data_IF_214280487873
#
_entry.id   IF_214280487873
#
_cell.length_a   1.000
_cell.length_b   1.000
_cell.length_c   1.000
_cell.angle_alpha   90.00
_cell.angle_beta   90.00
_cell.angle_gamma   90.00
#
_symmetry.space_group_name_H-M   'P 1'
#
loop_
_entity.id
_entity.type
_entity.pdbx_description
1 polymer ?
#
# COMPACT_ATOMS: atom_id res chain seq x y z
N UNK A 1 14.25 -8.40 -5.22
CA UNK A 1 14.80 -9.02 -4.21
C UNK A 1 14.32 -7.82 -2.85
N UNK A 2 13.30 -8.06 -2.27
CA UNK A 2 13.00 -7.30 -1.05
C UNK A 2 13.58 -7.40 0.16
N UNK A 3 14.90 -6.10 0.34
CA UNK A 3 15.67 -6.55 1.68
C UNK A 3 14.82 -5.95 2.38
N UNK A 4 14.59 -6.46 4.17
CA UNK A 4 13.99 -6.09 5.28
C UNK A 4 15.82 -5.90 6.29
N UNK A 5 16.01 -4.94 6.50
CA UNK A 5 17.01 -5.14 7.39
C UNK A 5 16.93 -5.09 8.85
N UNK A 6 16.55 -6.14 9.71
CA UNK A 6 16.40 -6.20 10.77
C UNK A 6 16.84 -5.07 11.94
N UNK A 7 16.06 -4.99 13.14
CA UNK A 7 16.36 -3.98 14.10
C UNK A 7 17.68 -3.43 14.72
N UNK A 8 18.86 -4.06 13.98
CA UNK A 8 20.30 -3.36 14.62
C UNK A 8 20.46 -1.77 14.09
N UNK A 9 20.05 -0.58 14.48
CA UNK A 9 20.33 0.56 14.12
C UNK A 9 21.99 0.38 13.40
N UNK A 10 21.97 0.23 12.28
CA UNK A 10 23.34 1.11 11.43
C UNK A 10 23.39 2.44 11.58
N UNK A 11 24.72 3.08 11.29
CA UNK A 11 24.72 4.08 11.13
C UNK A 11 23.76 4.35 10.01
N UNK A 12 22.91 5.87 10.24
CA UNK A 12 22.23 6.50 8.97
C UNK A 12 22.85 6.16 7.25
N UNK A 13 24.42 5.98 7.10
CA UNK A 13 24.97 5.90 5.72
C UNK A 13 25.03 4.41 5.33
N UNK A 14 24.98 3.40 6.58
CA UNK A 14 24.98 2.06 6.18
C UNK A 14 23.91 1.71 4.86
N UNK A 15 22.93 1.95 5.18
CA UNK A 15 21.52 1.57 4.36
C UNK A 15 21.98 2.46 2.58
N UNK A 16 22.21 3.98 3.03
CA UNK A 16 22.30 4.78 2.12
C UNK A 16 23.60 3.76 1.33
N UNK A 17 25.14 3.62 1.56
CA UNK A 17 25.89 3.16 1.36
C UNK A 17 25.52 1.98 0.47
N UNK A 18 24.55 1.17 1.30
CA UNK A 18 24.44 -0.18 0.25
C UNK A 18 23.50 0.22 -0.92
N UNK A 19 22.25 1.07 -1.07
CA UNK A 19 21.75 1.39 -2.32
C UNK A 19 22.65 1.97 -3.21
N UNK A 20 23.67 2.52 -3.10
CA UNK A 20 24.40 3.63 -3.91
C UNK A 20 25.11 2.20 -4.13
N UNK A 21 26.14 1.38 -3.99
CA UNK A 21 26.46 0.13 -4.28
C UNK A 21 25.93 -0.55 -5.22
N UNK A 22 24.60 -0.99 -4.94
CA UNK A 22 24.01 -1.91 -5.68
C UNK A 22 23.49 -1.16 -6.64
N UNK A 23 22.68 0.12 -6.92
CA UNK A 23 22.80 0.78 -8.48
C UNK A 23 23.82 1.18 -9.04
N UNK A 24 24.85 1.28 -8.74
CA UNK A 24 26.48 1.59 -9.21
C UNK A 24 26.27 -0.08 -9.84
N UNK A 25 26.61 -0.75 -9.21
CA UNK A 25 27.30 -2.15 -9.20
C UNK A 25 26.36 -2.25 -10.79
N UNK A 26 24.51 -2.48 -10.50
CA UNK A 26 23.75 -2.73 -11.76
C UNK A 26 23.69 -1.87 -12.89
N UNK A 27 24.39 -0.80 -12.87
CA UNK A 27 24.81 0.26 -13.96
C UNK A 27 25.16 -0.22 -14.67
N UNK A 28 26.82 -0.68 -13.90
CA UNK A 28 28.01 -1.15 -14.73
C UNK A 28 27.89 -2.73 -15.21
N UNK A 29 26.97 -3.35 -14.30
CA UNK A 29 26.82 -4.64 -15.13
C UNK A 29 25.94 -4.49 -16.34
N UNK A 30 25.06 -3.85 -16.57
CA UNK A 30 24.37 -3.07 -17.83
C UNK A 30 25.03 -2.29 -19.01
N UNK A 31 26.57 -1.63 -18.62
CA UNK A 31 27.35 -1.39 -19.33
C UNK A 31 27.84 -2.25 -20.22
N UNK A 32 28.62 -2.92 -19.03
CA UNK A 32 29.33 -4.14 -19.57
C UNK A 32 28.82 -5.38 -20.26
N UNK A 33 27.55 -5.60 -20.03
CA UNK A 33 26.57 -6.78 -20.91
C UNK A 33 25.82 -6.29 -21.77
N UNK A 34 25.44 -5.29 -22.30
CA UNK A 34 24.42 -4.49 -23.17
C UNK A 34 23.42 -4.35 -23.11
N UNK A 35 22.93 -5.27 -21.69
CA UNK A 35 21.79 -5.53 -20.94
C UNK A 35 21.06 -4.43 -20.39
N UNK A 36 19.11 -4.52 -20.67
CA UNK A 36 18.83 -3.71 -19.93
C UNK A 36 19.19 -3.53 -17.91
N UNK A 37 19.59 -2.46 -17.70
CA UNK A 37 20.06 -2.23 -15.79
C UNK A 37 18.99 -2.45 -15.43
N UNK A 38 18.95 -3.63 -14.16
CA UNK A 38 18.08 -4.09 -13.42
C UNK A 38 17.44 -2.76 -12.62
N UNK A 39 16.10 -2.48 -12.09
CA UNK A 39 15.51 -1.59 -11.54
C UNK A 39 15.58 -1.57 -9.74
N UNK A 40 16.54 -0.61 -9.30
CA UNK A 40 16.24 -0.90 -8.12
C UNK A 40 15.32 0.31 -6.77
N UNK A 41 14.49 -0.52 -6.38
CA UNK A 41 13.27 0.25 -5.70
C UNK A 41 13.57 0.05 -4.07
N UNK A 42 12.94 1.37 -3.16
CA UNK A 42 13.12 0.74 -2.07
C UNK A 42 11.67 0.67 -1.65
N UNK A 43 10.75 0.50 -0.71
CA UNK A 43 9.92 0.48 0.13
C UNK A 43 9.88 0.76 1.64
N UNK A 44 9.50 2.17 2.09
CA UNK A 44 9.24 2.79 3.16
C UNK A 44 7.67 3.39 3.72
N UNK A 45 7.66 2.77 4.96
CA UNK A 45 6.58 2.55 5.98
C UNK A 45 6.68 4.37 6.59
N UNK A 46 5.40 4.40 7.25
CA UNK A 46 4.60 5.54 7.43
C UNK A 46 5.22 6.16 8.48
N UNK A 47 6.20 6.15 8.86
CA UNK A 47 7.00 6.43 10.21
C UNK A 47 8.08 7.35 9.51
N UNK A 48 7.37 8.80 9.00
CA UNK A 48 8.30 10.03 8.50
C UNK A 48 9.28 10.44 9.94
N UNK A 49 8.71 10.47 10.96
CA UNK A 49 10.20 11.32 11.72
C UNK A 49 11.03 9.98 12.16
N UNK A 50 10.77 9.11 12.35
CA UNK A 50 11.51 7.76 12.57
C UNK A 50 12.59 7.50 11.18
N UNK A 51 11.96 7.21 9.95
CA UNK A 51 12.43 7.22 8.80
C UNK A 51 13.64 8.88 8.38
N UNK A 52 13.15 9.89 8.46
CA UNK A 52 13.69 11.12 8.64
C UNK A 52 15.15 11.25 9.53
N UNK A 53 15.15 10.64 10.56
CA UNK A 53 16.12 10.47 11.67
C UNK A 53 16.62 9.29 11.71
N UNK A 54 16.76 8.46 10.91
CA UNK A 54 17.42 7.34 10.79
C UNK A 54 18.19 7.19 9.35
N UNK A 55 17.49 7.67 8.46
CA UNK A 55 17.66 7.15 7.31
C UNK A 55 18.45 8.56 6.08
N UNK A 56 19.13 8.52 5.18
CA UNK A 56 19.88 9.27 4.60
C UNK A 56 18.85 9.67 3.29
N UNK A 57 17.99 10.28 3.51
CA UNK A 57 16.95 10.20 2.45
C UNK A 57 17.27 10.92 1.09
N UNK A 58 18.15 12.07 1.56
CA UNK A 58 18.75 12.64 -0.04
C UNK A 58 19.59 11.49 -0.60
N UNK A 59 20.21 11.07 -0.14
CA UNK A 59 20.89 9.92 -0.83
C UNK A 59 20.48 8.47 -1.30
N UNK A 60 19.37 8.06 -0.54
CA UNK A 60 18.61 6.98 -1.25
C UNK A 60 17.70 7.45 -2.14
N UNK A 61 17.33 8.94 -2.32
CA UNK A 61 16.10 8.97 -3.33
C UNK A 61 17.47 9.33 -5.22
N UNK A 62 18.55 10.15 -4.74
CA UNK A 62 19.04 9.94 -5.41
C UNK A 62 19.86 8.77 -6.46
N UNK A 63 19.85 7.32 -5.39
CA UNK A 63 20.40 6.20 -5.98
C UNK A 63 19.37 5.11 -6.05
N UNK A 64 17.92 5.33 -5.86
CA UNK A 64 17.10 4.72 -6.35
C UNK A 64 16.13 4.91 -7.74
N UNK A 65 15.52 4.26 -8.40
CA UNK A 65 14.82 4.19 -9.28
C UNK A 65 13.39 5.10 -9.24
N UNK A 66 12.45 4.43 -8.50
CA UNK A 66 12.07 5.03 -7.67
C UNK A 66 11.42 4.52 -5.68
N UNK A 67 10.70 5.19 -5.26
CA UNK A 67 10.12 4.78 -3.40
C UNK A 67 9.15 4.45 -3.72
N UNK A 68 8.34 3.53 -3.01
CA UNK A 68 7.47 3.23 -2.76
C UNK A 68 6.95 3.73 -1.38
N UNK A 69 6.20 4.75 -1.08
CA UNK A 69 5.78 5.07 -0.05
C UNK A 69 4.53 4.06 0.24
N UNK A 70 4.93 3.41 0.94
CA UNK A 70 3.37 2.32 1.84
C UNK A 70 2.82 3.27 2.72
N UNK A 71 1.70 3.36 2.18
CA UNK A 71 0.29 3.98 3.69
C UNK A 71 -0.01 2.79 4.67
N UNK A 72 0.91 2.01 5.03
CA UNK A 72 0.30 0.80 5.86
C UNK A 72 0.38 1.20 7.20
N UNK A 73 -0.77 0.43 7.98
CA UNK A 73 -1.51 0.96 9.02
C UNK A 73 -0.89 1.16 10.00
N UNK A 74 -1.01 2.27 11.45
CA UNK A 74 -0.44 2.29 12.61
C UNK A 74 -1.64 1.88 13.36
N UNK A 75 -1.04 0.49 13.65
CA UNK A 75 -1.55 0.01 15.01
C UNK A 75 -0.84 -1.03 15.90
N UNK A 76 -0.15 -0.40 16.76
CA UNK A 76 0.08 -1.47 17.78
C UNK A 76 -1.48 -0.85 18.56
N UNK A 77 -1.46 -2.37 19.73
CA UNK A 77 -3.14 -2.58 20.26
C UNK A 77 -2.80 -1.68 21.01
N UNK A 78 -4.41 -1.41 21.93
CA UNK A 78 -5.19 -1.52 22.54
C UNK A 78 -6.42 -1.25 22.32
N UNK A 79 -7.28 -2.07 22.64
CA UNK A 79 -8.67 -1.71 22.16
C UNK A 79 -9.42 -1.23 23.43
N UNK A 80 -9.38 0.59 23.35
CA UNK A 80 -10.63 0.77 24.68
C UNK A 80 -11.75 0.85 24.89
N UNK A 81 -12.40 0.48 23.40
CA UNK A 81 -13.35 0.55 23.17
C UNK A 81 -14.65 1.69 22.83
N UNK A 82 -13.59 2.78 23.02
CA UNK A 82 -14.56 4.43 22.51
C UNK A 82 -13.29 4.61 21.35
N UNK A 83 -13.56 4.92 21.01
CA UNK A 83 -12.57 5.15 19.62
C UNK A 83 -13.71 5.76 18.72
N UNK A 84 -13.81 6.94 18.00
CA UNK A 84 -14.48 7.98 16.63
C UNK A 84 -14.42 7.11 15.46
N UNK A 85 -15.28 7.16 14.79
CA UNK A 85 -15.02 6.81 13.56
C UNK A 85 -14.65 7.53 12.42
N UNK A 86 -14.15 8.22 13.16
CA UNK A 86 -13.11 9.40 12.01
C UNK A 86 -11.77 8.88 12.75
N UNK A 87 -11.38 8.82 13.97
CA UNK A 87 -10.04 8.13 14.57
C UNK A 87 -9.77 6.64 13.68
N UNK A 88 -10.82 5.95 13.45
CA UNK A 88 -10.64 4.88 13.19
C UNK A 88 -10.43 4.61 11.87
N UNK A 89 -11.14 5.88 10.83
CA UNK A 89 -11.03 6.07 9.44
C UNK A 89 -9.34 6.90 8.94
N UNK A 90 -8.99 7.15 10.21
CA UNK A 90 -7.06 7.88 9.77
C UNK A 90 -6.21 6.83 10.39
N UNK A 91 -6.73 5.65 10.50
CA UNK A 91 -5.72 3.96 10.40
C UNK A 91 -5.98 2.90 9.93
N UNK A 92 -6.31 3.26 8.40
CA UNK A 92 -6.74 2.35 7.64
C UNK A 92 -6.17 1.73 6.16
N UNK A 93 -5.89 0.69 5.20
CA UNK A 93 -5.85 0.97 3.68
C UNK A 93 -6.13 -0.87 3.75
N UNK A 94 -6.82 -1.73 4.58
CA UNK A 94 -7.59 -3.02 4.56
C UNK A 94 -7.17 -4.05 6.22
N UNK A 95 -7.79 -3.41 7.06
CA UNK A 95 -7.85 -4.37 8.03
C UNK A 95 -8.93 -5.28 7.93
N UNK A 96 -8.54 -6.64 8.08
CA UNK A 96 -9.68 -7.41 8.47
C UNK A 96 -9.52 -8.45 9.60
N UNK A 97 -10.21 -8.58 10.75
CA UNK A 97 -10.29 -9.35 12.13
C UNK A 97 -11.56 -10.43 11.40
N UNK A 98 -11.23 -11.71 11.49
CA UNK A 98 -10.78 -12.22 12.44
C UNK A 98 -9.91 -13.52 12.24
N UNK A 99 -8.37 -13.78 12.98
CA UNK A 99 -7.74 -14.58 12.25
C UNK A 99 -8.12 -15.73 11.74
N UNK A 100 -7.97 -16.12 10.78
CA UNK A 100 -8.03 -17.61 10.11
C UNK A 100 -6.90 -17.50 8.89
N UNK A 101 -5.53 -17.74 8.61
CA UNK A 101 -4.58 -17.79 7.84
C UNK A 101 -4.72 -18.34 6.19
N UNK A 102 -5.91 -18.72 6.44
CA UNK A 102 -6.16 -19.06 4.81
C UNK A 102 -7.12 -18.25 4.36
N UNK A 103 -7.67 -16.85 4.93
CA UNK A 103 -9.10 -16.00 4.30
C UNK A 103 -8.37 -14.66 3.92
N UNK A 104 -8.03 -14.60 2.76
CA UNK A 104 -7.58 -12.99 2.43
C UNK A 104 -8.25 -12.63 1.22
N UNK A 105 -9.49 -13.16 1.03
CA UNK A 105 -10.38 -12.26 -0.06
C UNK A 105 -11.81 -12.85 -0.35
N UNK A 106 -12.32 -14.07 -0.05
CA UNK A 106 -13.64 -14.80 0.20
C UNK A 106 -14.46 -13.76 1.22
N UNK A 107 -13.79 -13.33 2.55
CA UNK A 107 -14.30 -12.84 3.30
C UNK A 107 -14.81 -11.18 3.12
N UNK A 108 -14.24 -9.54 2.13
CA UNK A 108 -14.96 -9.27 2.30
C UNK A 108 -16.08 -9.09 1.44
N UNK A 109 -15.91 -10.14 -0.48
CA UNK A 109 -16.80 -10.12 -0.91
C UNK A 109 -18.38 -11.46 -0.54
N UNK A 110 -17.92 -11.90 0.62
CA UNK A 110 -19.24 -12.68 1.48
C UNK A 110 -19.62 -11.86 2.37
N UNK A 111 -19.05 -10.65 2.74
CA UNK A 111 -19.93 -9.73 3.92
C UNK A 111 -20.46 -8.70 3.14
N UNK A 112 -20.20 -8.75 1.72
CA UNK A 112 -20.57 -7.57 1.00
C UNK A 112 -21.85 -8.11 0.08
N UNK A 113 -21.99 -10.07 -0.01
CA UNK A 113 -23.32 -10.44 -0.24
C UNK A 113 -24.14 -10.70 0.85
N UNK A 114 -23.69 -10.60 1.93
CA UNK A 114 -24.85 -10.43 2.94
C UNK A 114 -25.51 -9.56 3.31
N UNK A 115 -25.06 -8.39 2.74
CA UNK A 115 -25.68 -6.84 3.12
C UNK A 115 -25.22 -6.19 4.14
N UNK A 116 -25.34 -4.83 4.13
CA UNK A 116 -25.67 -4.36 5.39
C UNK A 116 -25.62 -2.71 5.03
N UNK A 117 -25.31 -1.33 5.67
CA UNK A 117 -25.03 -0.13 5.29
C UNK A 117 -23.72 -0.20 4.40
N UNK A 118 -23.20 0.62 3.54
CA UNK A 118 -22.08 1.25 3.53
C UNK A 118 -21.93 2.17 3.80
N UNK A 119 -20.86 2.13 4.75
CA UNK A 119 -20.94 3.87 5.51
C UNK A 119 -19.29 4.25 4.67
N UNK A 120 -18.96 5.55 5.00
CA UNK A 120 -17.18 6.11 3.93
C UNK A 120 -17.41 6.60 5.12
N UNK A 121 -16.18 6.57 5.68
CA UNK A 121 -14.53 7.03 6.61
C UNK A 121 -14.45 8.67 5.40
N UNK A 122 -14.52 10.09 6.05
CA UNK A 122 -14.14 11.00 4.83
C UNK A 122 -14.94 10.48 3.65
N UNK A 123 -15.86 10.19 4.06
CA UNK A 123 -16.42 10.17 2.01
C UNK A 123 -15.71 9.21 0.86
N UNK A 124 -14.56 8.68 1.37
CA UNK A 124 -13.77 8.24 0.69
C UNK A 124 -14.03 6.41 1.10
N UNK A 125 -13.72 6.08 2.00
CA UNK A 125 -12.91 4.83 2.08
C UNK A 125 -14.40 3.87 3.07
N UNK A 126 -14.51 3.11 2.16
CA UNK A 126 -15.87 2.30 2.74
C UNK A 126 -15.80 1.19 3.68
N UNK A 127 -16.64 1.25 4.78
CA UNK A 127 -16.66 0.52 5.74
C UNK A 127 -18.24 -0.26 5.90
N UNK A 128 -18.30 -1.28 6.30
CA UNK A 128 -19.47 -2.05 6.81
C UNK A 128 -19.81 -2.71 8.31
N UNK A 129 -20.54 -2.33 8.73
CA UNK A 129 -21.15 -3.22 10.23
C UNK A 129 -21.83 -4.56 9.98
N UNK A 130 -21.86 -5.34 10.51
CA UNK A 130 -23.35 -6.59 11.12
C UNK A 130 -22.75 -6.49 12.61
N UNK A 131 -23.47 -7.42 12.81
CA UNK A 131 -23.81 -8.00 14.33
C UNK A 131 -22.48 -8.18 14.87
N UNK A 132 -21.34 -8.53 14.40
CA UNK A 132 -20.18 -9.23 15.41
C UNK A 132 -19.40 -8.73 14.54
N UNK A 133 -18.95 -7.88 13.58
CA UNK A 133 -17.67 -7.62 12.31
C UNK A 133 -17.87 -5.81 12.26
N UNK A 134 -17.30 -5.58 11.97
CA UNK A 134 -16.61 -4.35 10.88
C UNK A 134 -15.60 -4.14 10.32
N UNK A 135 -16.05 -4.53 9.42
CA UNK A 135 -15.17 -4.57 7.96
C UNK A 135 -14.69 -3.47 7.29
N UNK A 136 -13.55 -2.82 7.23
CA UNK A 136 -12.69 -1.87 6.40
C UNK A 136 -12.58 -2.35 4.65
N UNK A 137 -12.75 -1.89 4.04
CA UNK A 137 -12.22 -2.27 2.80
C UNK A 137 -11.58 -1.40 1.63
N UNK A 138 -11.45 -1.26 0.13
CA UNK A 138 -11.20 -0.39 -0.55
C UNK A 138 -12.44 -1.35 -1.88
N UNK A 139 -12.88 -0.14 -2.70
CA UNK A 139 -13.93 -0.54 -3.60
C UNK A 139 -13.39 0.07 -4.49
N UNK A 140 -14.36 0.36 -6.19
CA UNK A 140 -14.03 1.00 -7.23
C UNK A 140 -13.93 2.30 -7.13
N UNK A 141 -15.11 3.45 -6.32
CA UNK A 141 -14.83 4.64 -5.78
C UNK A 141 -13.76 4.91 -4.63
N UNK A 142 -13.61 4.14 -3.64
CA UNK A 142 -12.25 4.70 -2.82
C UNK A 142 -11.04 4.39 -3.56
N UNK A 143 -10.95 3.83 -4.42
CA UNK A 143 -9.70 3.41 -5.18
C UNK A 143 -9.52 4.83 -6.69
N UNK A 144 -10.68 4.83 -7.28
CA UNK A 144 -10.75 6.07 -8.17
C UNK A 144 -9.98 7.55 -7.46
N UNK A 145 -10.59 7.44 -6.66
CA UNK A 145 -10.95 8.82 -5.40
C UNK A 145 -9.25 9.03 -5.37
N UNK A 146 -7.86 7.69 -4.81
CA UNK A 146 -7.17 7.97 -4.54
C UNK A 146 -6.00 8.26 -5.25
N UNK A 147 -6.57 7.31 -6.85
CA UNK A 147 -5.79 7.78 -8.10
C UNK A 147 -5.55 9.35 -8.47
N UNK A 148 -7.27 10.26 -8.03
CA UNK A 148 -7.46 11.68 -8.10
C UNK A 148 -6.32 12.48 -7.23
N UNK A 149 -6.45 12.01 -6.10
CA UNK A 149 -5.54 12.45 -5.36
C UNK A 149 -3.85 12.12 -5.69
N UNK A 150 -3.30 11.42 -5.88
CA UNK A 150 -2.19 11.06 -6.10
C UNK A 150 -1.57 11.28 -7.57
N UNK A 151 -2.74 11.68 -8.52
CA UNK A 151 -2.76 12.69 -9.53
C UNK A 151 -2.13 14.19 -9.44
N UNK A 152 -3.07 14.37 -7.90
CA UNK A 152 -2.70 15.83 -7.95
C UNK A 152 -1.64 16.32 -7.04
N UNK A 153 -1.09 15.14 -6.17
CA UNK A 153 -0.32 15.34 -5.79
C UNK A 153 1.07 15.63 -6.52
N UNK A 154 1.41 15.11 -8.09
CA UNK A 154 1.84 14.63 -8.52
C UNK A 154 3.31 13.76 -8.48
N UNK A 155 2.38 12.84 -7.71
CA UNK A 155 3.72 12.06 -7.79
C UNK A 155 4.02 10.98 -9.14
N UNK A 156 5.04 9.78 -9.05
CA UNK A 156 5.34 9.22 -10.54
C UNK A 156 4.25 7.99 -10.55
N UNK A 157 3.52 7.53 -9.51
CA UNK A 157 2.68 6.48 -9.56
C UNK A 157 1.83 5.90 -8.44
N UNK A 158 1.13 5.10 -8.58
CA UNK A 158 0.53 4.27 -7.56
C UNK A 158 1.18 2.32 -7.22
N UNK A 159 1.19 2.34 -6.35
CA UNK A 159 1.38 1.09 -5.89
C UNK A 159 0.58 0.17 -5.10
N UNK A 160 -0.10 -1.06 -6.09
CA UNK A 160 -1.28 -1.72 -5.63
C UNK A 160 -0.87 -2.89 -4.84
N UNK A 161 -1.07 -2.75 -3.38
CA UNK A 161 -0.96 -3.91 -2.71
C UNK A 161 -1.82 -4.70 -1.67
N UNK A 162 -2.19 -5.91 -2.21
CA UNK A 162 -1.56 -6.86 -3.30
C UNK A 162 -2.64 -7.50 -3.99
N UNK A 163 -2.11 -7.73 -5.65
CA UNK A 163 -2.78 -8.25 -6.85
C UNK A 163 -3.78 -9.20 -6.00
N UNK A 164 -3.57 -10.30 -5.47
CA UNK A 164 -4.47 -11.31 -5.52
C UNK A 164 -5.27 -11.39 -4.71
N UNK A 165 -5.42 -9.71 -3.53
CA UNK A 165 -6.50 -9.11 -2.68
C UNK A 165 -7.23 -8.60 -3.92
N UNK A 166 -7.87 -8.38 -5.35
CA UNK A 166 -8.73 -7.82 -5.75
C UNK A 166 -9.71 -9.28 -6.31
N UNK A 167 -11.02 -9.19 -6.96
CA UNK A 167 -11.57 -10.12 -7.33
C UNK A 167 -11.38 -10.61 -9.22
N UNK A 168 -10.35 -11.46 -8.77
CA UNK A 168 -9.66 -11.57 -9.92
C UNK A 168 -10.08 -13.09 -10.51
N UNK A 169 -11.14 -13.19 -9.88
CA UNK A 169 -12.52 -14.70 -9.95
C UNK A 169 -13.82 -14.26 -11.08
N UNK A 170 -13.91 -12.89 -9.90
CA UNK A 170 -15.53 -12.51 -10.41
C UNK A 170 -16.20 -12.87 -9.78
N UNK A 171 -15.86 -13.36 -8.75
CA UNK A 171 -16.95 -13.81 -7.51
C UNK A 171 -18.00 -13.26 -6.78
N UNK A 172 -17.19 -11.10 -6.59
CA UNK A 172 -17.79 -10.29 -5.84
C UNK A 172 -19.29 -9.84 -6.73
N UNK A 173 -19.42 -10.08 -8.25
CA UNK A 173 -20.65 -9.71 -8.88
C UNK A 173 -20.49 -8.59 -9.49
N UNK A 174 -19.17 -8.07 -9.52
CA UNK A 174 -18.58 -6.48 -9.77
C UNK A 174 -17.73 -6.81 -11.47
N UNK A 175 -17.87 -8.53 -11.82
CA UNK A 175 -16.85 -8.88 -12.82
C UNK A 175 -15.32 -8.75 -12.11
N UNK A 176 -14.28 -9.44 -13.15
CA UNK A 176 -13.10 -10.00 -13.12
C UNK A 176 -12.49 -7.98 -12.72
N UNK A 177 -11.43 -8.06 -11.45
CA UNK A 177 -10.32 -7.55 -11.32
C UNK A 177 -11.12 -5.66 -11.28
N UNK A 178 -12.10 -5.46 -10.57
CA UNK A 178 -12.69 -5.09 -10.52
C UNK A 178 -11.83 -3.15 -9.82
N UNK A 179 -11.11 -3.94 -8.86
CA UNK A 179 -9.95 -2.70 -8.35
C UNK A 179 -9.52 -2.13 -9.39
N UNK A 180 -8.17 -2.74 -10.16
CA UNK A 180 -7.67 -2.55 -11.00
C UNK A 180 -7.92 -2.41 -12.33
N UNK A 181 -9.32 -2.44 -12.78
CA UNK A 181 -9.93 -1.93 -13.54
C UNK A 181 -10.43 -0.12 -13.57
N UNK A 182 -10.63 -0.10 -12.07
CA UNK A 182 -10.93 1.28 -11.35
C UNK A 182 -9.59 2.10 -11.37
N UNK A 183 -8.41 1.46 -11.07
CA UNK A 183 -7.22 2.26 -11.32
C UNK A 183 -6.87 2.46 -12.66
N UNK A 184 -6.92 1.70 -13.59
CA UNK A 184 -6.70 1.45 -14.83
C UNK A 184 -7.57 2.67 -15.71
N UNK A 185 -9.23 2.69 -15.74
CA UNK A 185 -9.93 3.71 -16.04
C UNK A 185 -9.34 5.14 -15.60
N UNK A 186 -8.88 5.02 -14.04
CA UNK A 186 -9.17 6.50 -13.78
C UNK A 186 -7.65 6.87 -14.23
N UNK A 187 -6.23 5.74 -14.63
CA UNK A 187 -5.31 6.30 -14.84
C UNK A 187 -5.42 6.92 -16.44
N UNK A 188 -5.89 5.93 -17.41
CA UNK A 188 -6.33 6.57 -19.12
C UNK A 188 -6.95 8.16 -18.61
N UNK A 189 -7.86 8.38 -17.87
CA UNK A 189 -8.05 10.00 -17.87
C UNK A 189 -7.04 10.95 -17.75
N UNK A 190 -7.14 11.77 -18.61
CA UNK A 190 -5.75 12.66 -18.92
C UNK A 190 -6.71 14.21 -18.19
#
# INVERSE_FOLDING_TARGET
MTIELGDRSPSKDSFANFIQDAQNTFTDEARRTGKPKLLLFGDLTYFSRYIQRNYDLPRIYSSTDYVIFNTLPVGEYSWSGLESLEALGRRHHSRIYRLDPEDTFNLVCDFLKKGGQITRVLNISPFQVNAQDLVFYDDEFSVKERIKYVKKLGVAGFNFANLEADDFRGNCGRGKWPLLRAVSEECRKS
#
